data_IF_510595840995
#
_entry.id   IF_510595840995
#
_cell.length_a   1.000
_cell.length_b   1.000
_cell.length_c   1.000
_cell.angle_alpha   90.00
_cell.angle_beta   90.00
_cell.angle_gamma   90.00
#
_symmetry.space_group_name_H-M   'P 1'
#
loop_
_entity.id
_entity.type
_entity.pdbx_description
1 polymer ?
#
# COMPACT_ATOMS: atom_id res chain seq x y z
N UNK A 1 18.77 -16.22 -17.50
CA UNK A 1 20.02 -16.17 -16.49
C UNK A 1 19.69 -16.84 -15.47
N UNK A 2 19.60 -17.76 -14.58
CA UNK A 2 19.28 -18.64 -13.76
C UNK A 2 19.22 -17.25 -11.77
N UNK A 3 18.59 -18.31 -11.32
CA UNK A 3 18.37 -17.55 -10.26
C UNK A 3 19.78 -16.99 -9.46
N UNK A 4 20.51 -18.30 -9.10
CA UNK A 4 21.65 -18.17 -8.36
C UNK A 4 22.91 -17.14 -8.98
N UNK A 5 22.74 -17.00 -10.16
CA UNK A 5 23.62 -16.10 -11.16
C UNK A 5 23.36 -14.78 -10.80
N UNK A 6 22.05 -14.50 -11.01
CA UNK A 6 21.27 -13.50 -10.44
C UNK A 6 21.98 -12.61 -9.23
N UNK A 7 21.49 -13.33 -8.37
CA UNK A 7 21.85 -12.94 -6.59
C UNK A 7 23.25 -12.83 -6.60
N UNK A 8 24.45 -13.73 -7.46
CA UNK A 8 25.56 -13.63 -7.04
C UNK A 8 25.86 -12.22 -7.72
N UNK A 9 25.41 -11.80 -8.63
CA UNK A 9 25.49 -10.76 -9.86
C UNK A 9 25.28 -9.29 -8.51
N UNK A 10 24.07 -9.42 -8.33
CA UNK A 10 23.32 -8.01 -7.31
C UNK A 10 23.97 -8.05 -6.01
N UNK A 11 24.64 -9.48 -5.46
CA UNK A 11 25.60 -9.36 -4.05
C UNK A 11 26.41 -8.79 -4.65
N UNK A 12 27.18 -8.82 -5.44
CA UNK A 12 29.03 -8.30 -5.83
C UNK A 12 28.62 -6.93 -6.16
N UNK A 13 27.08 -6.47 -6.99
CA UNK A 13 27.21 -4.90 -6.94
C UNK A 13 26.88 -3.97 -6.04
N UNK A 14 26.35 -5.13 -4.54
CA UNK A 14 25.65 -4.28 -3.29
C UNK A 14 27.18 -4.42 -2.72
N UNK A 15 28.16 -5.22 -2.78
CA UNK A 15 29.44 -5.29 -2.26
C UNK A 15 30.01 -4.17 -2.20
N UNK A 16 30.45 -3.13 -3.66
CA UNK A 16 31.01 -2.61 -4.19
C UNK A 16 30.36 -0.79 -3.94
N UNK A 17 29.49 -0.99 -3.42
CA UNK A 17 28.89 0.50 -2.93
C UNK A 17 29.42 1.32 -2.23
N UNK A 18 30.09 2.41 -2.24
CA UNK A 18 30.47 2.97 -1.42
C UNK A 18 29.61 3.98 -0.34
N UNK A 19 30.23 5.13 0.62
CA UNK A 19 29.42 5.73 1.08
C UNK A 19 29.26 7.09 0.19
N UNK A 20 29.95 7.09 -0.68
CA UNK A 20 29.97 8.30 -1.87
C UNK A 20 28.46 8.07 -2.76
N UNK A 21 28.04 6.71 -3.08
CA UNK A 21 27.12 6.22 -4.03
C UNK A 21 25.81 6.78 -3.45
N UNK A 22 25.76 6.37 -1.89
CA UNK A 22 24.76 7.06 -1.28
C UNK A 22 24.23 8.55 -0.97
N UNK A 23 25.27 9.60 -1.18
CA UNK A 23 24.93 10.83 -0.85
C UNK A 23 24.21 11.06 -1.85
N UNK A 24 22.91 11.98 -1.10
CA UNK A 24 21.86 12.46 -1.36
C UNK A 24 21.97 13.54 -2.47
N UNK A 25 22.21 13.24 -4.08
CA UNK A 25 22.01 14.13 -4.82
C UNK A 25 20.51 15.00 -4.32
N UNK A 26 21.28 16.19 -4.72
CA UNK A 26 19.74 17.43 -4.59
C UNK A 26 18.62 17.02 -5.29
N UNK A 27 17.73 17.07 -4.53
CA UNK A 27 16.23 16.02 -4.85
C UNK A 27 16.27 16.87 -6.07
N UNK A 28 16.27 15.87 -7.47
CA UNK A 28 15.87 16.40 -8.66
C UNK A 28 14.36 16.76 -8.54
N UNK A 29 14.39 18.18 -9.13
CA UNK A 29 12.57 18.50 -8.50
C UNK A 29 11.63 18.01 -9.58
N UNK A 30 11.40 16.70 -8.98
CA UNK A 30 10.03 16.02 -9.53
C UNK A 30 9.33 16.48 -10.60
N UNK A 31 9.25 16.57 -11.57
CA UNK A 31 8.62 17.40 -12.81
C UNK A 31 7.02 17.30 -11.60
N UNK A 32 6.28 18.42 -11.92
CA UNK A 32 5.00 18.48 -10.91
C UNK A 32 3.77 17.59 -11.25
N UNK A 33 4.16 16.40 -10.36
CA UNK A 33 3.25 15.47 -11.17
C UNK A 33 1.99 16.20 -10.20
N UNK A 34 1.11 16.26 -11.13
CA UNK A 34 -0.70 16.71 -10.37
C UNK A 34 -0.84 15.53 -9.22
N UNK A 35 -0.85 16.27 -8.07
CA UNK A 35 -1.05 14.92 -6.88
C UNK A 35 -2.48 14.24 -7.08
N UNK A 36 -2.25 13.50 -7.41
CA UNK A 36 -3.27 12.25 -7.56
C UNK A 36 -4.10 11.73 -6.52
N UNK A 37 -5.53 12.60 -6.76
CA UNK A 37 -6.24 13.13 -5.54
C UNK A 37 -7.17 11.55 -6.25
N UNK A 38 -7.15 11.08 -4.91
CA UNK A 38 -8.22 9.90 -4.82
C UNK A 38 -9.56 10.23 -4.26
N UNK A 39 -10.54 10.18 -4.99
CA UNK A 39 -11.98 9.91 -4.36
C UNK A 39 -12.41 9.31 -3.87
N UNK A 40 -11.97 9.36 -2.95
CA UNK A 40 -12.72 8.54 -1.40
C UNK A 40 -14.00 8.79 -0.91
N UNK A 41 -15.10 8.83 -2.12
CA UNK A 41 -16.04 9.11 -1.64
C UNK A 41 -17.41 8.02 -1.09
N UNK A 42 -16.41 6.92 -0.34
CA UNK A 42 -17.08 6.38 0.64
C UNK A 42 -17.76 6.70 1.70
N UNK A 43 -19.46 6.96 1.68
CA UNK A 43 -19.94 7.68 2.72
C UNK A 43 -20.49 6.53 3.59
N UNK A 44 -20.29 6.45 4.85
CA UNK A 44 -20.27 5.33 5.96
C UNK A 44 -21.92 5.56 5.91
N UNK A 45 -22.31 4.41 5.03
CA UNK A 45 -24.08 4.40 5.58
C UNK A 45 -23.93 3.48 6.55
N UNK A 46 -23.92 4.33 7.91
CA UNK A 46 -24.35 4.13 8.92
C UNK A 46 -26.19 3.70 8.78
N UNK A 47 -26.11 2.10 9.10
CA UNK A 47 -27.93 1.62 8.97
C UNK A 47 -27.52 0.49 10.14
N UNK A 48 -28.33 1.11 11.08
CA UNK A 48 -28.63 0.16 12.15
C UNK A 48 -29.84 -0.73 11.97
N UNK A 49 -29.71 -1.70 11.05
CA UNK A 49 -29.73 -2.72 10.84
C UNK A 49 -30.23 -3.75 12.15
N UNK A 50 -31.16 -3.50 13.13
CA UNK A 50 -31.99 -4.19 14.08
C UNK A 50 -32.62 -5.33 13.02
N UNK A 51 -32.77 -6.86 13.45
CA UNK A 51 -33.46 -8.07 13.39
C UNK A 51 -33.55 -8.73 14.59
N UNK A 52 -35.25 -9.24 14.39
CA UNK A 52 -35.56 -10.16 15.71
C UNK A 52 -35.09 -11.66 15.29
N UNK A 53 -34.28 -12.10 15.90
CA UNK A 53 -33.73 -13.31 15.94
C UNK A 53 -34.31 -14.26 16.87
N UNK A 54 -35.29 -15.08 17.16
CA UNK A 54 -35.81 -15.56 18.59
C UNK A 54 -36.37 -14.86 19.42
N UNK A 55 -37.65 -13.85 19.16
CA UNK A 55 -37.43 -12.83 20.03
C UNK A 55 -36.61 -11.98 20.83
N UNK A 56 -35.76 -12.00 20.01
CA UNK A 56 -34.18 -10.91 20.87
C UNK A 56 -33.93 -10.18 19.43
N UNK A 57 -33.63 -8.79 19.80
CA UNK A 57 -33.61 -7.68 18.87
C UNK A 57 -31.92 -7.70 18.77
N UNK A 58 -31.39 -8.09 17.83
CA UNK A 58 -30.05 -8.28 17.02
C UNK A 58 -29.25 -7.39 15.91
N UNK A 59 -28.46 -7.47 16.26
CA UNK A 59 -27.36 -6.88 15.13
C UNK A 59 -27.47 -7.49 14.25
N UNK A 60 -27.78 -6.99 13.20
CA UNK A 60 -27.30 -7.54 11.59
C UNK A 60 -26.30 -7.46 11.10
N UNK A 61 -25.54 -8.83 10.91
CA UNK A 61 -24.13 -8.58 10.24
C UNK A 61 -24.16 -8.74 9.07
N UNK A 62 -23.27 -7.76 8.04
CA UNK A 62 -23.70 -8.13 6.62
C UNK A 62 -22.37 -8.60 6.27
N UNK A 63 -22.21 -9.49 5.34
CA UNK A 63 -21.25 -9.78 4.70
C UNK A 63 -20.32 -8.74 4.17
N UNK A 64 -19.65 -7.82 4.03
CA UNK A 64 -19.15 -6.79 3.48
C UNK A 64 -18.60 -7.68 2.02
N UNK A 65 -18.78 -7.08 0.78
CA UNK A 65 -18.28 -6.82 -1.07
C UNK A 65 -17.12 -6.13 -0.97
#
# INVERSE_FOLDING_TARGET
MKRVDWYKMLHKQLTQLTDEDFKTSAPTPSPIAPKRRRNTSHVHKHLEDWVIVSGVQKRRQRSCK
#
